data_IF_274424732479
#
_entry.id   IF_274424732479
#
_cell.length_a   1.000
_cell.length_b   1.000
_cell.length_c   1.000
_cell.angle_alpha   90.00
_cell.angle_beta   90.00
_cell.angle_gamma   90.00
#
_symmetry.space_group_name_H-M   'P 1'
#
loop_
_entity.id
_entity.type
_entity.pdbx_description
1 polymer ?
#
# COMPACT_ATOMS: atom_id res chain seq x y z
N UNK A 1 6.65 4.02 13.20
CA UNK A 1 6.66 4.59 12.19
C UNK A 1 5.50 5.67 11.53
N UNK A 2 5.44 6.75 11.25
CA UNK A 2 4.01 7.41 10.58
C UNK A 2 4.76 8.28 9.38
N UNK A 3 3.83 8.51 8.46
CA UNK A 3 4.29 8.68 6.96
C UNK A 3 2.33 9.77 6.73
N UNK A 4 2.76 10.63 6.37
CA UNK A 4 1.64 11.71 5.62
C UNK A 4 2.02 11.35 3.88
N UNK A 5 1.25 11.19 3.00
CA UNK A 5 0.83 11.46 1.93
C UNK A 5 -0.37 12.78 1.19
N UNK A 6 0.27 13.50 1.65
CA UNK A 6 -0.85 14.61 1.31
C UNK A 6 -1.46 14.56 -0.14
N UNK A 7 -0.77 14.08 -1.05
CA UNK A 7 -1.39 13.86 -2.67
C UNK A 7 -2.52 13.04 -2.84
N UNK A 8 -3.21 12.60 -1.89
CA UNK A 8 -3.97 11.73 -1.56
C UNK A 8 -4.84 11.70 -0.43
N UNK A 9 -4.31 13.10 0.55
CA UNK A 9 -5.39 13.28 1.60
C UNK A 9 -4.82 12.05 3.21
N UNK A 10 -4.15 11.26 2.72
CA UNK A 10 -3.95 9.71 3.53
C UNK A 10 -2.74 10.07 4.41
N UNK A 11 -3.14 9.29 5.90
CA UNK A 11 -2.23 9.32 6.81
C UNK A 11 -2.03 7.99 7.24
N UNK A 12 -0.88 7.40 7.12
CA UNK A 12 -0.10 6.05 7.22
C UNK A 12 0.45 5.95 8.95
N UNK A 13 0.16 5.28 9.23
CA UNK A 13 1.09 4.84 10.42
C UNK A 13 1.54 3.13 10.92
N UNK A 14 2.85 2.81 11.08
CA UNK A 14 2.85 0.90 11.48
C UNK A 14 3.01 0.84 12.64
N UNK A 15 2.92 0.28 13.36
CA UNK A 15 2.91 -0.31 14.77
C UNK A 15 3.13 -1.78 15.03
N UNK A 16 4.53 -2.21 14.86
CA UNK A 16 4.72 -3.39 14.50
C UNK A 16 4.56 -4.47 13.16
N UNK A 17 3.32 -4.89 12.97
CA UNK A 17 2.87 -5.75 11.90
C UNK A 17 1.70 -5.14 11.28
N UNK A 18 1.20 -4.18 12.10
CA UNK A 18 0.06 -2.83 11.88
C UNK A 18 0.10 -2.45 11.28
N UNK A 19 -0.59 -1.96 10.07
CA UNK A 19 -0.69 -0.31 9.67
C UNK A 19 -2.08 -0.13 9.62
N UNK A 20 -2.01 0.87 10.15
CA UNK A 20 -2.80 1.45 10.14
C UNK A 20 -3.14 2.70 9.15
N UNK A 21 -4.31 3.23 8.47
CA UNK A 21 -4.64 4.12 7.64
C UNK A 21 -5.44 4.71 7.67
N UNK A 22 -5.86 6.13 7.82
CA UNK A 22 -6.69 7.37 7.85
C UNK A 22 -6.85 8.23 7.10
N UNK A 23 -7.64 9.33 6.58
CA UNK A 23 -8.13 9.75 5.74
C UNK A 23 -9.93 9.94 5.82
N UNK A 24 -10.47 10.73 4.84
CA UNK A 24 -11.73 10.38 4.83
C UNK A 24 -12.30 9.08 4.11
N UNK A 25 -14.13 9.14 4.77
CA UNK A 25 -14.47 8.34 3.81
C UNK A 25 -14.50 7.35 2.22
N UNK A 26 -14.35 9.02 1.69
CA UNK A 26 -13.92 8.71 -0.02
C UNK A 26 -12.62 8.46 -0.15
N UNK A 27 -11.48 8.54 0.77
CA UNK A 27 -10.17 8.65 0.37
C UNK A 27 -10.05 6.84 0.69
N UNK A 28 -10.44 6.68 1.71
CA UNK A 28 -10.85 5.31 2.15
C UNK A 28 -11.11 4.33 1.35
N UNK A 29 -12.30 4.15 0.47
CA UNK A 29 -13.20 3.38 -0.29
C UNK A 29 -12.49 2.11 -0.97
N UNK A 30 -10.86 2.89 -1.32
CA UNK A 30 -10.44 1.97 -2.03
C UNK A 30 -9.51 1.18 -1.23
N UNK A 31 -9.37 1.05 -0.27
CA UNK A 31 -8.40 0.62 0.78
C UNK A 31 -9.60 -0.42 1.70
N UNK A 32 -10.56 -0.29 1.52
CA UNK A 32 -11.68 -0.91 2.34
C UNK A 32 -11.57 -2.30 1.68
N UNK A 33 -11.80 -2.21 0.34
CA UNK A 33 -11.61 -3.66 -0.35
C UNK A 33 -10.45 -4.12 -0.50
N UNK A 34 -8.96 -3.88 0.09
CA UNK A 34 -7.75 -4.22 0.40
C UNK A 34 -7.83 -5.31 1.29
N UNK A 35 -7.60 -6.53 1.41
CA UNK A 35 -7.91 -7.36 2.57
C UNK A 35 -6.46 -7.20 3.21
N UNK A 36 -5.60 -7.28 2.95
CA UNK A 36 -4.06 -7.56 3.36
C UNK A 36 -3.24 -6.16 2.73
N UNK A 37 -2.59 -5.49 3.18
CA UNK A 37 -1.12 -4.70 2.79
C UNK A 37 0.59 -5.69 3.31
N UNK A 38 0.79 -6.13 2.32
CA UNK A 38 2.43 -6.79 2.72
C UNK A 38 3.58 -5.95 2.74
N UNK A 39 4.45 -5.65 3.02
CA UNK A 39 5.79 -5.20 3.14
C UNK A 39 6.47 -6.16 2.61
N UNK A 40 7.40 -5.61 1.21
CA UNK A 40 7.95 -6.86 0.67
C UNK A 40 9.49 -5.75 0.11
N UNK A 41 10.52 -6.93 0.31
CA UNK A 41 11.93 -6.45 -0.18
C UNK A 41 11.59 -5.20 -1.70
N UNK A 42 10.96 -5.86 -2.33
CA UNK A 42 11.23 -5.37 -4.01
C UNK A 42 9.74 -5.81 -4.45
N UNK A 43 9.12 -4.52 -4.68
CA UNK A 43 7.59 -4.11 -5.48
C UNK A 43 7.66 -4.79 -6.59
N UNK A 44 8.87 -4.93 -7.26
CA UNK A 44 8.87 -5.32 -8.95
C UNK A 44 8.76 -6.93 -8.95
N UNK A 45 10.06 -7.43 -7.65
CA UNK A 45 10.05 -8.83 -7.84
C UNK A 45 8.65 -9.68 -7.41
N UNK A 46 8.04 -8.95 -6.59
CA UNK A 46 7.24 -9.40 -5.99
C UNK A 46 5.67 -9.86 -6.92
N UNK A 47 6.02 -8.32 -7.77
CA UNK A 47 4.82 -8.27 -9.30
C UNK A 47 4.66 -9.17 -9.97
N UNK A 48 6.40 -9.81 -10.36
CA UNK A 48 6.40 -10.61 -11.15
C UNK A 48 6.21 -12.22 -10.91
N UNK A 49 6.48 -12.33 -9.78
CA UNK A 49 5.93 -13.48 -8.89
C UNK A 49 4.75 -13.67 -8.86
N UNK A 50 3.67 -12.61 -8.80
CA UNK A 50 2.55 -12.93 -8.23
C UNK A 50 1.62 -13.01 -9.85
N UNK A 51 2.29 -12.26 -11.17
CA UNK A 51 1.73 -12.48 -12.15
C UNK A 51 2.04 -14.02 -12.68
N UNK A 52 3.31 -14.71 -12.72
CA UNK A 52 3.43 -15.43 -12.87
C UNK A 52 2.63 -17.24 -12.14
N UNK A 53 2.28 -16.47 -11.20
CA UNK A 53 0.86 -17.11 -10.12
C UNK A 53 -0.11 -16.96 -10.73
N UNK A 54 -0.79 -16.48 -11.81
CA UNK A 54 -1.87 -15.84 -12.47
C UNK A 54 -2.57 -14.78 -11.47
N UNK A 55 -2.19 -13.81 -10.73
CA UNK A 55 -2.74 -12.52 -10.15
C UNK A 55 -2.60 -12.00 -10.91
N UNK A 56 -3.90 -10.60 -10.85
CA UNK A 56 -3.97 -10.15 -11.86
C UNK A 56 -3.35 -8.56 -11.50
N UNK A 57 -3.33 -8.07 -11.53
CA UNK A 57 -2.52 -6.79 -11.09
C UNK A 57 -3.75 -5.50 -11.62
N UNK A 58 -4.09 -5.10 -10.63
CA UNK A 58 -5.62 -4.02 -10.73
C UNK A 58 -5.13 -2.81 -10.27
N UNK A 59 -4.09 -2.24 -10.14
CA UNK A 59 -3.24 -1.07 -10.27
C UNK A 59 -1.77 -1.10 -10.05
N UNK A 60 -0.97 -0.44 -10.71
CA UNK A 60 0.23 -0.76 -11.56
C UNK A 60 1.23 -0.07 -10.27
N UNK A 61 2.40 -0.47 -10.29
CA UNK A 61 3.11 0.77 -9.33
C UNK A 61 2.95 1.90 -8.45
N UNK A 62 2.78 2.10 -7.27
CA UNK A 62 2.69 3.59 -7.54
C UNK A 62 4.11 3.86 -6.84
N UNK A 63 4.51 5.14 -8.14
CA UNK A 63 6.57 5.45 -7.69
C UNK A 63 7.16 5.72 -7.02
N UNK A 64 5.97 6.42 -5.46
CA UNK A 64 6.73 6.86 -4.88
C UNK A 64 5.69 6.54 -3.46
N UNK A 65 6.05 5.84 -2.42
CA UNK A 65 5.35 5.41 -1.19
C UNK A 65 7.19 6.04 -0.39
N UNK A 66 6.86 6.88 0.12
CA UNK A 66 7.93 7.25 1.17
C UNK A 66 8.03 5.74 2.70
N UNK A 67 9.03 5.03 1.59
CA UNK A 67 9.33 4.32 2.55
C UNK A 67 10.75 4.45 3.52
N UNK A 68 10.15 4.18 5.16
CA UNK A 68 10.63 4.60 6.08
C UNK A 68 11.50 4.98 6.23
N UNK A 69 13.00 5.83 6.14
CA UNK A 69 14.02 6.19 7.00
C UNK A 69 14.20 6.67 7.73
#
# INVERSE_FOLDING_TARGET
>A
MRFDIPQISLELAQIGDILLIAGSDETLKPFRSTQATFLVDSPDEFRAHLEENGAKIIRGPIRFLPTGT
#
